data_IF_770722866274
#
_entry.id   IF_770722866274
#
_cell.length_a   1.000
_cell.length_b   1.000
_cell.length_c   1.000
_cell.angle_alpha   90.00
_cell.angle_beta   90.00
_cell.angle_gamma   90.00
#
_symmetry.space_group_name_H-M   'P 1'
#
loop_
_entity.id
_entity.type
_entity.pdbx_description
1 polymer ?
#
# COMPACT_ATOMS: atom_id res chain seq x y z
N UNK A 1 8.53 -34.88 32.05
CA UNK A 1 8.39 -33.72 30.89
C UNK A 1 9.28 -32.81 29.88
N UNK A 2 9.64 -33.19 28.75
CA UNK A 2 11.07 -32.53 28.22
C UNK A 2 11.01 -31.26 27.87
N UNK A 3 11.52 -30.69 27.64
CA UNK A 3 11.99 -28.95 27.20
C UNK A 3 11.55 -29.12 25.48
N UNK A 4 11.65 -30.00 24.59
CA UNK A 4 10.74 -30.35 23.68
C UNK A 4 9.68 -30.06 23.55
N UNK A 5 8.56 -30.50 24.35
CA UNK A 5 7.22 -30.05 24.54
C UNK A 5 6.44 -28.81 24.76
N UNK A 6 7.62 -27.57 25.71
CA UNK A 6 7.63 -26.51 25.75
C UNK A 6 8.03 -25.85 24.31
N UNK A 7 8.96 -25.73 23.93
CA UNK A 7 9.33 -25.37 22.40
C UNK A 7 8.30 -25.34 21.27
N UNK A 8 8.10 -26.98 21.28
CA UNK A 8 7.13 -26.73 20.31
C UNK A 8 5.19 -26.07 20.47
N UNK A 9 5.09 -25.53 21.26
CA UNK A 9 3.50 -25.45 21.99
C UNK A 9 4.13 -23.39 21.43
N UNK A 10 5.10 -23.01 21.70
CA UNK A 10 5.72 -21.76 21.24
C UNK A 10 5.29 -21.22 19.53
N UNK A 11 5.96 -22.26 18.67
CA UNK A 11 5.91 -22.51 17.56
C UNK A 11 4.47 -23.01 17.16
N UNK A 12 3.70 -23.44 17.09
CA UNK A 12 2.01 -23.87 17.27
C UNK A 12 1.82 -22.69 17.25
N UNK A 13 1.91 -21.45 18.15
CA UNK A 13 0.96 -20.41 18.79
C UNK A 13 1.86 -19.29 17.57
N UNK A 14 2.34 -19.44 17.04
CA UNK A 14 3.07 -18.69 15.98
C UNK A 14 2.50 -18.37 14.59
N UNK A 15 1.61 -19.85 14.40
CA UNK A 15 1.30 -20.55 13.23
C UNK A 15 0.10 -19.79 13.16
N UNK A 16 -1.17 -20.27 14.20
CA UNK A 16 -2.29 -20.18 14.01
C UNK A 16 -3.01 -18.56 14.05
N UNK A 17 -2.70 -18.02 13.41
CA UNK A 17 -2.95 -16.36 13.24
C UNK A 17 -3.59 -16.14 11.70
N UNK A 18 -4.21 -17.13 10.93
CA UNK A 18 -4.85 -16.50 10.08
C UNK A 18 -6.40 -16.87 9.73
N UNK A 19 -6.97 -16.32 10.77
CA UNK A 19 -7.95 -15.64 10.41
C UNK A 19 -8.02 -14.28 10.17
N UNK A 20 -8.06 -14.66 8.99
CA UNK A 20 -8.57 -13.06 8.09
C UNK A 20 -9.48 -12.47 8.86
N UNK A 21 -9.23 -11.27 9.73
CA UNK A 21 -10.12 -10.49 10.26
C UNK A 21 -10.22 -9.65 9.13
N UNK A 22 -11.93 -9.40 7.87
CA UNK A 22 -12.14 -8.47 7.51
C UNK A 22 -11.92 -7.02 7.88
N UNK A 23 -10.53 -6.76 7.45
CA UNK A 23 -10.33 -5.06 7.52
C UNK A 23 -10.96 -4.42 6.56
N UNK A 24 -12.35 -4.16 7.08
CA UNK A 24 -12.78 -2.73 6.31
C UNK A 24 -12.31 -1.33 5.65
N UNK A 25 -10.86 -1.40 6.01
CA UNK A 25 -10.04 -0.29 5.57
C UNK A 25 -9.42 -1.00 4.61
N UNK A 26 -9.28 -2.16 4.00
CA UNK A 26 -8.47 -2.78 2.91
C UNK A 26 -9.39 -2.44 1.94
N UNK A 27 -8.60 -2.29 1.18
CA UNK A 27 -8.93 -2.03 -0.75
C UNK A 27 -8.29 -2.94 -1.23
N UNK A 28 -8.75 -4.41 -1.21
CA UNK A 28 -8.47 -5.16 -2.10
C UNK A 28 -8.68 -5.54 -3.44
N UNK A 29 -10.00 -5.35 -3.99
CA UNK A 29 -11.03 -5.03 -5.09
C UNK A 29 -10.40 -3.78 -6.05
N UNK A 30 -9.78 -4.39 -6.78
CA UNK A 30 -10.02 -2.75 -8.10
C UNK A 30 -10.36 -3.60 -9.68
N UNK A 31 -10.56 -2.03 -9.92
CA UNK A 31 -10.72 -2.44 -11.78
C UNK A 31 -9.41 -1.59 -12.62
N UNK A 32 -8.50 -2.43 -13.17
CA UNK A 32 -7.25 -1.75 -13.98
C UNK A 32 -7.60 -1.43 -14.99
N UNK A 33 -7.64 -0.28 -15.71
CA UNK A 33 -7.37 0.29 -17.18
C UNK A 33 -6.39 0.43 -17.79
N UNK A 34 -6.07 0.24 -18.96
CA UNK A 34 -4.48 0.39 -19.67
C UNK A 34 -5.06 -0.05 -21.44
N UNK A 35 -3.93 0.23 -21.79
CA UNK A 35 -4.40 0.32 -23.41
C UNK A 35 -4.93 -1.20 -24.14
N UNK A 36 -4.87 -2.24 -23.42
CA UNK A 36 -5.35 -3.45 -23.31
C UNK A 36 -6.58 -3.80 -22.97
N UNK A 37 -7.44 -2.45 -22.12
CA UNK A 37 -8.64 -2.68 -21.59
C UNK A 37 -8.77 -2.99 -20.30
N UNK A 38 -10.04 -2.50 -19.81
CA UNK A 38 -10.40 -2.99 -18.23
C UNK A 38 -10.85 -4.03 -17.75
N UNK A 39 -9.61 -4.73 -16.67
CA UNK A 39 -9.89 -5.66 -16.07
C UNK A 39 -9.93 -5.65 -14.71
N UNK A 40 -10.65 -6.33 -13.52
CA UNK A 40 -10.82 -6.79 -12.26
C UNK A 40 -9.10 -7.35 -12.09
N UNK A 41 -8.82 -6.93 -10.74
CA UNK A 41 -7.81 -7.60 -10.07
C UNK A 41 -8.03 -7.47 -8.50
N UNK A 42 -7.96 -8.85 -7.99
CA UNK A 42 -7.81 -8.54 -6.08
C UNK A 42 -6.20 -8.42 -5.71
N UNK A 43 -5.81 -7.38 -5.13
CA UNK A 43 -4.51 -7.13 -4.49
C UNK A 43 -4.09 -8.25 -3.36
N UNK A 44 -2.68 -8.37 -3.26
CA UNK A 44 -2.05 -8.05 -3.98
C UNK A 44 -1.49 -8.47 -5.08
N UNK A 45 -1.10 -7.62 -6.20
CA UNK A 45 -1.51 -8.47 -7.48
C UNK A 45 -0.11 -7.98 -8.34
N UNK A 46 0.62 -8.60 -9.20
CA UNK A 46 1.73 -8.26 -10.15
C UNK A 46 0.80 -7.95 -11.92
N UNK A 47 0.79 -7.14 -12.32
CA UNK A 47 0.03 -6.45 -13.27
C UNK A 47 0.83 -6.84 -14.50
N UNK A 48 0.13 -8.34 -15.45
CA UNK A 48 0.82 -7.94 -17.13
C UNK A 48 0.74 -6.77 -17.70
N UNK A 49 1.84 -6.16 -17.61
CA UNK A 49 2.02 -4.89 -18.59
C UNK A 49 3.12 -4.90 -19.37
N UNK A 50 3.35 -3.98 -20.75
CA UNK A 50 4.26 -4.13 -21.54
C UNK A 50 5.16 -3.49 -21.07
N UNK A 51 6.85 -3.81 -21.51
CA UNK A 51 7.93 -3.65 -21.36
C UNK A 51 7.70 -1.93 -21.47
N UNK A 52 7.44 -1.18 -22.01
CA UNK A 52 7.68 0.00 -22.99
C UNK A 52 6.89 0.75 -21.70
N UNK A 53 7.09 2.36 -21.93
CA UNK A 53 6.78 3.07 -20.39
C UNK A 53 5.96 3.69 -20.71
N UNK A 54 4.29 2.99 -19.87
CA UNK A 54 2.98 3.65 -20.47
C UNK A 54 2.45 3.99 -19.11
N UNK A 55 1.31 4.03 -19.26
CA UNK A 55 0.22 4.74 -17.75
C UNK A 55 -0.92 3.70 -17.63
N UNK A 56 -1.14 3.37 -16.37
CA UNK A 56 -2.35 2.58 -16.30
C UNK A 56 -3.38 3.28 -14.90
N UNK A 57 -4.94 3.13 -15.11
CA UNK A 57 -4.85 3.50 -13.90
C UNK A 57 -5.63 2.54 -13.02
N UNK A 58 -6.02 2.17 -12.11
CA UNK A 58 -6.59 1.34 -10.81
C UNK A 58 -7.68 2.64 -10.22
N UNK A 59 -8.67 1.71 -10.15
CA UNK A 59 -10.16 2.22 -10.11
C UNK A 59 -10.70 1.51 -9.17
N UNK A 60 -11.11 2.03 -8.07
CA UNK A 60 -11.94 1.11 -6.94
C UNK A 60 -13.18 2.11 -6.37
N UNK A 61 -14.14 1.08 -5.92
CA UNK A 61 -15.60 2.01 -5.51
C UNK A 61 -15.61 1.52 -3.72
N UNK A 62 -15.15 2.41 -2.59
CA UNK A 62 -14.83 2.03 -1.63
C UNK A 62 -15.76 2.69 -0.46
N UNK A 63 -16.76 2.02 0.63
CA UNK A 63 -17.29 2.03 1.70
C UNK A 63 -16.76 3.00 2.55
N UNK A 64 -16.83 3.91 2.94
CA UNK A 64 -15.73 4.66 4.31
C UNK A 64 -16.49 3.88 5.90
N UNK A 65 -15.29 3.01 6.25
CA UNK A 65 -15.85 3.45 7.94
C UNK A 65 -16.28 4.39 8.34
N UNK A 66 -17.42 4.09 9.39
CA UNK A 66 -18.15 5.02 10.31
C UNK A 66 -17.06 6.18 10.67
N UNK A 67 -16.25 5.22 11.20
CA UNK A 67 -15.02 6.23 12.13
C UNK A 67 -14.64 6.85 11.79
N UNK A 68 -13.85 6.12 10.82
CA UNK A 68 -13.66 7.44 9.78
C UNK A 68 -13.93 8.79 9.02
N UNK A 69 -15.36 8.54 8.72
CA UNK A 69 -16.24 9.68 8.09
C UNK A 69 -16.22 10.91 8.24
N UNK A 70 -16.17 10.79 10.29
CA UNK A 70 -15.64 12.05 11.09
C UNK A 70 -14.12 12.75 10.83
N UNK A 71 -13.10 11.87 10.16
CA UNK A 71 -11.78 12.47 10.70
C UNK A 71 -11.29 13.03 8.83
N UNK A 72 -9.48 13.26 9.02
CA UNK A 72 -9.14 13.22 7.40
C UNK A 72 -8.47 11.84 7.41
N UNK A 73 -8.70 11.85 6.24
CA UNK A 73 -8.14 10.31 5.67
C UNK A 73 -7.60 10.17 5.04
N UNK A 74 -6.54 9.02 5.14
CA UNK A 74 -5.56 9.33 4.09
C UNK A 74 -5.97 7.32 3.47
N UNK A 75 -5.42 7.12 2.20
CA UNK A 75 -5.20 6.10 1.51
C UNK A 75 -3.17 5.89 1.63
N UNK A 76 -3.10 4.56 2.39
CA UNK A 76 -1.77 4.71 2.89
C UNK A 76 -1.75 2.58 1.90
N UNK A 77 -0.62 3.16 1.12
CA UNK A 77 -0.19 1.98 0.02
C UNK A 77 1.41 1.96 0.79
N UNK A 78 1.36 0.57 1.75
CA UNK A 78 2.61 0.51 2.59
C UNK A 78 3.89 0.10 1.65
N UNK A 79 3.52 0.05 0.86
CA UNK A 79 4.84 -1.07 -0.39
C UNK A 79 4.29 -0.93 -1.96
N UNK A 80 5.10 0.25 -2.23
CA UNK A 80 4.86 0.58 -3.86
C UNK A 80 6.00 1.51 -4.75
N UNK A 81 6.54 0.93 -5.65
CA UNK A 81 7.54 1.33 -6.42
C UNK A 81 7.00 1.57 -7.26
N UNK A 82 6.18 2.56 -7.39
CA UNK A 82 5.95 3.79 -9.09
C UNK A 82 5.56 5.34 -8.35
N UNK A 83 5.66 6.23 -9.53
CA UNK A 83 5.34 7.07 -9.48
C UNK A 83 3.50 7.22 -9.91
N UNK A 84 2.73 7.91 -8.89
CA UNK A 84 1.58 7.37 -9.33
C UNK A 84 0.89 9.00 -8.12
N UNK A 85 -0.98 9.42 -8.85
CA UNK A 85 -1.23 10.41 -8.08
C UNK A 85 -2.68 9.96 -8.07
N UNK A 86 -3.00 10.33 -7.15
CA UNK A 86 -4.92 9.74 -6.63
C UNK A 86 -5.59 11.13 -7.00
N UNK A 87 -6.59 10.61 -7.47
CA UNK A 87 -8.08 11.23 -7.05
C UNK A 87 -9.32 10.34 -6.84
N UNK A 88 -10.11 11.45 -5.62
CA UNK A 88 -11.23 10.72 -4.63
C UNK A 88 -12.35 11.61 -4.95
N UNK A 89 -13.36 10.83 -6.05
CA UNK A 89 -14.69 11.42 -6.52
C UNK A 89 -14.10 12.95 -7.09
N UNK A 90 -13.28 11.98 -8.38
CA UNK A 90 -12.81 13.10 -9.29
C UNK A 90 -11.88 14.22 -8.85
N UNK A 91 -11.70 14.76 -7.00
CA UNK A 91 -11.19 15.64 -6.63
C UNK A 91 -9.46 15.16 -6.55
N UNK A 92 -8.13 15.88 -6.59
CA UNK A 92 -7.05 15.58 -6.58
C UNK A 92 -6.58 15.41 -5.06
N UNK A 93 -6.26 14.54 -4.43
CA UNK A 93 -5.82 13.55 -3.03
C UNK A 93 -4.11 14.51 -2.94
N UNK A 94 -3.91 14.72 -1.84
CA UNK A 94 -2.75 15.45 -1.46
C UNK A 94 -1.56 14.64 -1.01
N UNK A 95 -0.47 14.46 -1.69
CA UNK A 95 0.64 13.53 -1.67
C UNK A 95 1.15 14.16 -0.15
N UNK A 96 0.98 13.21 1.00
CA UNK A 96 1.81 13.47 2.38
C UNK A 96 2.90 12.63 2.75
N UNK A 97 3.28 11.87 1.46
CA UNK A 97 4.68 11.54 1.70
C UNK A 97 6.00 12.24 1.43
N UNK A 98 6.36 12.68 2.29
CA UNK A 98 7.30 13.69 1.94
C UNK A 98 8.73 12.85 1.71
N UNK A 99 8.66 11.76 0.92
CA UNK A 99 10.41 11.23 0.53
C UNK A 99 10.57 12.61 0.10
N UNK A 100 12.14 13.16 0.55
CA UNK A 100 12.52 13.72 -0.29
C UNK A 100 13.55 13.57 -1.57
N UNK A 101 13.43 12.26 -1.28
CA UNK A 101 14.21 12.00 -2.61
C UNK A 101 13.03 10.93 -3.31
N UNK A 102 12.42 11.73 -4.08
CA UNK A 102 11.28 10.93 -5.65
C UNK A 102 12.32 10.39 -6.11
N UNK A 103 13.37 9.44 -5.65
CA UNK A 103 14.51 8.85 -6.47
C UNK A 103 13.48 8.13 -7.30
N UNK A 104 14.62 8.01 -8.80
CA UNK A 104 13.98 7.23 -9.85
C UNK A 104 14.38 5.08 -9.23
N UNK A 105 12.84 4.72 -8.98
CA UNK A 105 12.95 3.47 -8.31
C UNK A 105 12.87 3.57 -6.98
N UNK A 106 12.43 4.50 -5.76
CA UNK A 106 12.45 4.11 -4.54
C UNK A 106 10.84 3.24 -4.29
N UNK A 107 11.43 2.67 -3.37
CA UNK A 107 10.69 1.82 -2.84
C UNK A 107 9.85 2.18 -1.70
N UNK A 108 8.64 2.65 -1.25
CA UNK A 108 8.63 3.56 -0.20
C UNK A 108 6.64 3.56 -0.05
N UNK A 109 6.57 3.70 1.17
CA UNK A 109 5.23 3.65 1.71
C UNK A 109 4.23 5.11 0.49
N UNK A 110 3.68 4.91 -0.13
CA UNK A 110 2.85 6.31 -0.79
C UNK A 110 1.45 6.08 0.23
N UNK A 111 1.36 7.59 0.15
CA UNK A 111 0.21 8.31 1.35
C UNK A 111 -0.39 9.76 0.63
N UNK A 112 -1.77 9.73 0.44
CA UNK A 112 -2.29 10.79 -0.40
C UNK A 112 -3.49 11.03 0.67
N UNK A 113 -3.58 12.32 1.07
CA UNK A 113 -5.08 12.70 1.77
C UNK A 113 -6.04 13.04 1.24
N UNK A 114 -7.33 12.86 1.65
CA UNK A 114 -8.34 13.04 0.88
C UNK A 114 -8.62 14.21 1.34
N UNK A 115 -9.28 15.11 0.36
CA UNK A 115 -10.03 16.73 0.08
C UNK A 115 -10.72 16.75 1.20
N UNK A 116 -10.43 17.43 1.92
CA UNK A 116 -11.60 17.89 3.15
C UNK A 116 -13.03 17.92 2.97
N UNK A 117 -13.31 18.40 1.95
CA UNK A 117 -14.60 18.41 1.20
C UNK A 117 -15.47 17.03 1.05
N UNK A 118 -14.76 16.53 1.18
CA UNK A 118 -14.86 14.99 1.20
C UNK A 118 -15.29 13.97 2.62
N UNK A 119 -15.60 14.58 3.66
CA UNK A 119 -15.46 14.47 4.75
C UNK A 119 -16.87 14.18 4.81
N UNK A 120 -17.45 13.15 5.74
CA UNK A 120 -18.42 12.65 6.37
C UNK A 120 -19.45 11.52 5.10
N UNK A 121 -18.75 11.65 4.21
CA UNK A 121 -19.02 10.71 2.85
C UNK A 121 -18.75 8.87 3.34
N UNK A 122 -20.22 8.60 3.01
CA UNK A 122 -19.39 7.04 3.58
C UNK A 122 -19.36 6.04 2.45
N UNK A 123 -19.34 6.83 1.00
CA UNK A 123 -18.84 5.96 0.14
C UNK A 123 -17.95 7.19 -0.83
N UNK A 124 -16.75 6.41 -1.47
CA UNK A 124 -16.29 7.34 -2.45
C UNK A 124 -15.32 6.48 -3.72
N UNK A 125 -15.37 7.27 -4.63
CA UNK A 125 -14.71 6.51 -5.97
C UNK A 125 -13.47 6.93 -6.01
N UNK A 126 -12.20 6.04 -5.61
CA UNK A 126 -10.54 6.01 -6.00
C UNK A 126 -10.54 5.92 -7.10
N UNK A 127 -9.57 6.68 -8.01
CA UNK A 127 -8.80 7.34 -9.17
C UNK A 127 -7.68 6.95 -8.68
N UNK A 128 -6.45 6.02 -8.83
CA UNK A 128 -5.04 6.05 -9.33
C UNK A 128 -4.43 5.80 -10.34
N UNK A 129 -3.79 7.11 -10.76
CA UNK A 129 -2.94 6.88 -11.96
C UNK A 129 -1.82 6.72 -12.04
N UNK A 130 -0.87 5.88 -12.12
CA UNK A 130 0.36 5.14 -12.25
C UNK A 130 1.28 5.22 -13.66
N UNK A 131 2.38 5.66 -13.02
CA UNK A 131 3.34 5.61 -14.18
C UNK A 131 4.38 4.13 -14.42
N UNK A 132 4.06 3.61 -15.82
CA UNK A 132 4.49 2.39 -15.51
C UNK A 132 6.37 2.79 -16.30
N UNK A 133 7.42 3.21 -15.87
CA UNK A 133 8.30 2.90 -16.42
C UNK A 133 9.51 1.72 -16.51
N UNK A 134 8.91 0.71 -15.45
CA UNK A 134 9.66 -0.43 -15.04
C UNK A 134 8.60 -1.64 -14.36
N UNK A 135 9.05 -2.47 -14.70
CA UNK A 135 8.57 -3.59 -14.22
C UNK A 135 7.95 -3.81 -12.59
N UNK A 136 9.02 -3.45 -11.32
CA UNK A 136 7.81 -3.30 -10.33
C UNK A 136 7.20 -1.99 -9.98
N UNK A 137 6.96 -0.84 -11.31
CA UNK A 137 5.95 -0.45 -10.66
C UNK A 137 4.36 -0.80 -11.35
N UNK A 138 4.45 -2.28 -12.02
CA UNK A 138 3.27 -3.06 -12.04
C UNK A 138 3.42 -3.72 -11.05
N UNK A 139 4.13 -4.37 -9.73
CA UNK A 139 3.34 -5.02 -8.29
C UNK A 139 3.04 -4.06 -7.47
N UNK A 140 1.77 -4.56 -6.80
CA UNK A 140 1.14 -3.98 -6.08
C UNK A 140 0.81 -5.19 -4.98
N UNK A 141 2.61 -5.36 -4.27
CA UNK A 141 2.33 -6.06 -3.44
C UNK A 141 2.01 -5.89 -1.86
N UNK A 142 1.25 -5.29 -1.68
CA UNK A 142 0.65 -4.48 -0.36
C UNK A 142 -0.62 -4.07 -0.68
N UNK A 143 -2.21 -4.70 0.14
CA UNK A 143 -3.33 -3.97 -0.40
C UNK A 143 -2.68 -2.63 0.30
N UNK A 144 -3.70 -1.49 -0.31
CA UNK A 144 -4.15 -0.27 0.00
C UNK A 144 -5.07 -0.29 1.24
N UNK A 145 -4.87 0.50 2.50
CA UNK A 145 -5.65 0.73 3.30
C UNK A 145 -6.34 2.41 3.18
N UNK A 146 -7.56 2.72 3.65
CA UNK A 146 -7.98 3.46 4.58
C UNK A 146 -7.00 3.88 5.63
N UNK A 147 -6.85 4.96 6.43
CA UNK A 147 -6.88 5.49 7.55
C UNK A 147 -7.00 6.60 7.97
N UNK A 148 -7.12 6.99 9.46
CA UNK A 148 -6.90 8.45 9.56
C UNK A 148 -5.80 9.22 9.69
N UNK A 149 -5.84 10.51 9.04
CA UNK A 149 -4.52 11.18 8.86
C UNK A 149 -3.60 11.15 9.88
N UNK A 150 -2.70 11.00 9.63
CA UNK A 150 -1.62 11.04 10.70
C UNK A 150 -1.36 10.07 12.00
N UNK A 151 -2.31 9.07 11.42
CA UNK A 151 -1.74 7.27 12.24
C UNK A 151 -0.65 7.21 11.81
N UNK A 152 0.15 6.19 12.21
CA UNK A 152 0.90 5.23 12.01
C UNK A 152 0.30 3.92 11.19
N UNK A 153 0.19 3.95 9.87
CA UNK A 153 -0.27 2.40 9.80
C UNK A 153 0.86 1.49 10.19
N UNK A 154 0.76 0.42 10.59
CA UNK A 154 1.47 -0.41 10.99
C UNK A 154 2.25 -1.48 9.99
N UNK A 155 1.76 -1.44 8.93
CA UNK A 155 2.00 -2.36 7.88
C UNK A 155 3.20 -1.54 7.01
N UNK A 156 3.19 -0.03 6.62
CA UNK A 156 3.50 0.76 6.31
C UNK A 156 4.90 0.73 7.62
N UNK A 157 4.97 0.86 8.45
CA UNK A 157 6.16 0.95 9.71
C UNK A 157 7.02 -0.40 9.35
N UNK A 158 6.37 -1.80 9.35
CA UNK A 158 7.35 -2.56 9.20
C UNK A 158 7.46 -2.69 8.23
N UNK A 159 7.09 -2.10 7.19
CA UNK A 159 8.04 -2.06 5.39
C UNK A 159 9.29 -1.24 5.53
N UNK A 160 8.96 -0.06 6.11
CA UNK A 160 9.99 0.86 6.25
C UNK A 160 11.05 0.55 7.54
N UNK A 161 10.66 -0.40 8.67
CA UNK A 161 11.58 -1.07 9.53
C UNK A 161 12.71 -2.04 8.87
N UNK A 162 12.02 -2.98 7.95
CA UNK A 162 13.11 -4.14 7.20
C UNK A 162 13.70 -3.72 6.33
N UNK A 163 13.34 -2.45 5.68
CA UNK A 163 14.08 -1.52 4.46
C UNK A 163 15.43 -1.10 5.27
N UNK A 164 14.99 -0.26 6.22
CA UNK A 164 16.44 0.27 7.40
C UNK A 164 17.03 -0.43 7.61
N UNK A 165 16.54 -1.41 8.56
CA UNK A 165 17.48 -2.74 8.55
C UNK A 165 18.57 -3.34 7.62
N UNK A 166 17.45 -3.08 6.56
CA UNK A 166 18.47 -4.24 5.17
C UNK A 166 19.60 -2.97 4.83
N UNK A 167 19.14 -1.75 4.92
CA UNK A 167 20.15 -0.29 4.75
C UNK A 167 21.55 -0.71 5.87
N UNK A 168 21.05 0.01 7.00
CA UNK A 168 22.08 -0.74 7.72
C UNK A 168 23.00 -1.85 7.50
N UNK A 169 22.49 -3.36 7.49
CA UNK A 169 23.27 -4.27 7.02
C UNK A 169 24.29 -3.68 5.94
N UNK A 170 23.69 -3.29 4.83
CA UNK A 170 24.93 -2.86 3.49
C UNK A 170 25.99 -1.78 3.95
N UNK A 171 25.85 -1.06 4.85
CA UNK A 171 26.90 -0.12 4.89
C UNK A 171 27.55 -0.96 5.78
N UNK A 172 27.32 -1.67 7.16
CA UNK A 172 28.57 -2.08 8.06
C UNK A 172 29.29 -3.32 6.99
N UNK A 173 28.39 -3.79 5.99
CA UNK A 173 29.37 -4.97 5.24
C UNK A 173 30.36 -3.86 4.89
N UNK A 174 30.13 -2.92 4.06
CA UNK A 174 30.74 -2.16 3.53
C UNK A 174 32.25 -1.72 4.07
N UNK A 175 31.67 -1.12 5.71
CA UNK A 175 32.95 -0.85 6.45
C UNK A 175 33.68 -1.93 7.03
N UNK A 176 33.65 -2.87 6.52
CA UNK A 176 33.73 -4.29 7.30
C UNK A 176 35.11 -4.86 5.71
N UNK A 177 35.32 -4.25 4.78
CA UNK A 177 35.94 -5.01 3.82
C UNK A 177 37.16 -3.52 3.20
#
# INVERSE_FOLDING_TARGET
>A
MSRLARVLVVVALVVGGCAEIADDRAISRWVVEHAGGAREVELPAHLDLPAEPATYVLRAEVEVPAELRSQAIELVIPHFAALASLRVDGLEAVATSSDFVEGYRAVAPKIWRFPDQLRGRSRVALELTVEHRWTQSAWLDTIPRLNRAGTRDSAAFAVQAINGFGAAFAVAGLTLI
#
